data_IF_213840972095
#
_entry.id   IF_213840972095
#
_cell.length_a   1.000
_cell.length_b   1.000
_cell.length_c   1.000
_cell.angle_alpha   90.00
_cell.angle_beta   90.00
_cell.angle_gamma   90.00
#
_symmetry.space_group_name_H-M   'P 1'
#
loop_
_entity.id
_entity.type
_entity.pdbx_description
1 polymer ?
#
# COMPACT_ATOMS: atom_id res chain seq x y z
N UNK A 1 -10.23 -6.77 27.35
CA UNK A 1 -10.17 -5.93 26.24
C UNK A 1 -9.73 -4.69 26.31
N UNK A 2 -10.58 -3.70 26.75
CA UNK A 2 -10.49 -2.36 27.47
C UNK A 2 -8.99 -2.02 27.55
N UNK A 3 -7.94 -2.53 28.74
CA UNK A 3 -6.79 -2.48 29.03
C UNK A 3 -6.30 -2.98 27.53
N UNK A 4 -6.00 -4.10 27.18
CA UNK A 4 -5.26 -4.61 25.91
C UNK A 4 -5.38 -2.97 25.01
N UNK A 5 -6.59 -2.82 24.94
CA UNK A 5 -6.82 -1.59 23.96
C UNK A 5 -5.84 -0.10 24.29
N UNK A 6 -5.88 -0.17 25.53
CA UNK A 6 -5.28 1.32 26.38
C UNK A 6 -3.54 0.81 25.96
N UNK A 7 -2.83 -0.55 26.75
CA UNK A 7 -1.61 -1.07 25.96
C UNK A 7 -1.00 -0.62 24.70
N UNK A 8 -2.11 -1.29 24.06
CA UNK A 8 -1.75 -1.32 22.40
C UNK A 8 -1.57 0.31 22.27
N UNK A 9 -2.49 1.30 22.62
CA UNK A 9 -2.87 2.45 22.42
C UNK A 9 -1.36 3.43 22.57
N UNK A 10 -0.83 3.61 23.90
CA UNK A 10 0.64 3.89 24.29
C UNK A 10 1.42 2.91 23.25
N UNK A 11 1.60 2.15 22.88
CA UNK A 11 2.64 1.37 22.16
C UNK A 11 2.46 2.24 20.92
N UNK A 12 1.60 2.60 19.98
CA UNK A 12 1.61 2.96 18.83
C UNK A 12 1.75 4.11 19.05
N UNK A 13 1.56 5.04 20.31
CA UNK A 13 1.47 6.23 20.14
C UNK A 13 3.46 6.52 20.27
N UNK A 14 4.14 5.45 20.94
CA UNK A 14 5.10 6.13 20.96
C UNK A 14 5.88 5.40 19.38
N UNK A 15 5.53 4.60 18.61
CA UNK A 15 6.07 4.37 17.62
C UNK A 15 5.42 5.04 16.53
N UNK A 16 5.11 6.42 16.93
CA UNK A 16 4.87 7.41 16.23
C UNK A 16 5.84 8.75 16.31
N UNK A 17 6.23 8.90 17.34
CA UNK A 17 7.43 9.97 17.57
C UNK A 17 8.68 9.15 17.63
N UNK A 18 8.84 7.85 17.79
CA UNK A 18 10.22 6.87 17.16
C UNK A 18 10.86 7.01 15.47
N UNK A 19 9.89 7.06 14.60
CA UNK A 19 10.08 7.05 12.99
C UNK A 19 11.15 8.16 13.03
N UNK A 20 11.42 8.64 13.40
CA UNK A 20 13.28 9.18 13.55
C UNK A 20 14.05 8.70 13.69
N UNK A 21 14.01 7.77 14.91
CA UNK A 21 15.44 7.15 15.32
C UNK A 21 15.78 5.80 15.23
N UNK A 22 16.10 5.31 15.17
CA UNK A 22 16.64 3.53 14.27
C UNK A 22 16.86 2.54 15.41
N UNK A 23 17.04 3.58 16.11
CA UNK A 23 17.78 2.73 18.08
C UNK A 23 16.80 1.99 18.78
N UNK A 24 15.60 2.06 18.23
CA UNK A 24 14.47 1.80 19.33
C UNK A 24 13.56 0.06 18.68
N UNK A 25 14.18 -0.51 17.42
CA UNK A 25 13.40 -1.94 17.07
C UNK A 25 13.45 -2.77 17.82
N UNK A 26 14.31 -3.31 18.64
CA UNK A 26 15.04 -4.46 19.04
C UNK A 26 14.24 -4.00 21.05
N UNK A 27 14.12 -3.27 21.37
CA UNK A 27 13.25 -2.59 22.61
C UNK A 27 11.85 -2.85 22.37
N UNK A 28 10.87 -2.84 21.07
CA UNK A 28 10.03 -2.66 20.93
C UNK A 28 9.24 -4.72 20.85
N UNK A 29 10.18 -5.12 20.02
CA UNK A 29 10.12 -6.87 19.84
C UNK A 29 9.82 -7.54 21.28
N UNK A 30 10.66 -7.06 22.38
CA UNK A 30 10.73 -7.30 23.59
C UNK A 30 9.45 -7.00 24.61
N UNK A 31 9.04 -5.87 24.10
CA UNK A 31 7.52 -5.42 24.50
C UNK A 31 6.38 -6.40 24.10
N UNK A 32 6.62 -6.44 22.45
CA UNK A 32 5.41 -6.97 21.97
C UNK A 32 5.53 -8.34 22.56
N UNK A 33 6.53 -9.00 22.32
CA UNK A 33 6.74 -10.77 22.61
C UNK A 33 5.98 -11.08 24.08
N UNK A 34 6.27 -10.05 25.01
CA UNK A 34 5.53 -10.10 26.29
C UNK A 34 3.91 -9.65 26.30
N UNK A 35 3.75 -8.76 25.14
CA UNK A 35 2.59 -8.66 25.69
C UNK A 35 1.79 -9.70 24.90
N UNK A 36 2.26 -10.58 23.62
CA UNK A 36 1.61 -11.50 22.67
C UNK A 36 1.71 -12.07 24.02
N UNK A 37 2.84 -12.92 24.39
CA UNK A 37 2.55 -13.92 25.80
C UNK A 37 1.93 -14.17 26.81
N UNK A 38 1.65 -12.73 27.31
CA UNK A 38 0.98 -12.43 29.16
C UNK A 38 -0.74 -12.16 28.57
N UNK A 39 -1.32 -12.53 27.23
CA UNK A 39 -2.37 -11.85 26.91
C UNK A 39 -2.84 -12.71 26.32
N UNK A 40 -4.52 -13.47 26.96
CA UNK A 40 -5.51 -14.23 26.39
C UNK A 40 -4.80 -14.46 25.00
N UNK A 41 -4.91 -15.67 24.36
CA UNK A 41 -4.89 -15.53 23.06
C UNK A 41 -6.06 -15.68 22.21
N UNK A 42 -7.51 -15.74 23.32
CA UNK A 42 -8.65 -15.32 22.22
C UNK A 42 -9.33 -13.93 22.56
N UNK A 43 -9.19 -13.31 23.03
CA UNK A 43 -8.52 -11.23 23.36
C UNK A 43 -7.70 -11.35 22.52
N UNK A 44 -6.44 -11.58 22.46
CA UNK A 44 -5.53 -11.08 21.51
C UNK A 44 -6.19 -11.40 19.76
N UNK A 45 -6.89 -12.63 19.57
CA UNK A 45 -6.96 -12.70 18.16
C UNK A 45 -8.95 -12.19 17.98
N UNK A 46 -9.65 -11.55 19.07
CA UNK A 46 -10.52 -10.90 18.94
C UNK A 46 -10.21 -9.39 18.69
N UNK A 47 -9.02 -9.27 19.26
CA UNK A 47 -8.71 -7.95 18.88
C UNK A 47 -8.06 -7.46 17.64
N UNK A 48 -7.20 -8.49 17.05
CA UNK A 48 -6.86 -8.56 16.00
C UNK A 48 -7.68 -8.76 14.75
N UNK A 49 -8.60 -9.27 14.97
CA UNK A 49 -9.87 -9.10 13.90
C UNK A 49 -10.26 -7.92 13.37
N UNK A 50 -10.76 -7.13 15.15
CA UNK A 50 -11.34 -6.11 14.58
C UNK A 50 -10.37 -5.08 14.11
N UNK A 51 -9.43 -4.70 14.57
CA UNK A 51 -7.87 -3.96 13.92
C UNK A 51 -8.21 -3.98 12.24
N UNK A 52 -8.11 -5.64 12.15
CA UNK A 52 -8.34 -5.68 10.66
C UNK A 52 -9.38 -5.30 10.38
N UNK A 53 -10.55 -5.79 10.67
CA UNK A 53 -11.77 -5.12 9.90
C UNK A 53 -11.76 -3.48 9.75
N UNK A 54 -11.24 -2.29 11.08
CA UNK A 54 -10.96 -1.30 10.61
C UNK A 54 -9.83 -0.82 9.39
N UNK A 55 -8.74 -1.62 9.43
CA UNK A 55 -7.76 -0.90 8.49
C UNK A 55 -8.69 -1.47 7.09
N UNK A 56 -8.96 -2.83 6.70
CA UNK A 56 -10.14 -3.11 5.77
C UNK A 56 -11.35 -1.87 5.32
N UNK A 57 -12.02 -1.51 6.51
CA UNK A 57 -12.82 -0.32 5.69
C UNK A 57 -12.36 0.61 5.54
N UNK A 58 -10.85 0.87 5.93
CA UNK A 58 -10.42 2.67 5.82
C UNK A 58 -9.86 2.41 4.22
N UNK A 59 -9.15 0.74 3.61
CA UNK A 59 -8.98 0.65 2.70
C UNK A 59 -9.96 0.53 1.75
N UNK A 60 -11.12 0.13 2.09
CA UNK A 60 -12.23 0.02 0.88
C UNK A 60 -12.96 1.64 0.85
N UNK A 61 -12.70 1.84 1.79
CA UNK A 61 -13.49 3.79 1.72
C UNK A 61 -12.51 4.52 0.91
N UNK A 62 -11.16 4.59 0.71
CA UNK A 62 -10.29 5.29 0.32
C UNK A 62 -10.09 5.12 -1.18
N UNK A 63 -10.65 4.60 -1.80
CA UNK A 63 -11.29 4.22 -3.39
C UNK A 63 -11.10 5.95 -3.75
N UNK A 64 -10.40 5.69 -4.83
CA UNK A 64 -10.57 6.74 -5.70
C UNK A 64 -10.23 8.30 -5.63
N UNK A 65 -8.87 8.63 -5.23
CA UNK A 65 -8.42 10.24 -5.38
C UNK A 65 -7.56 9.56 -6.57
N UNK A 66 -7.98 10.04 -7.76
CA UNK A 66 -6.84 10.47 -8.93
C UNK A 66 -6.00 11.61 -8.44
N UNK A 67 -5.07 10.34 -8.66
CA UNK A 67 -3.51 11.29 -9.09
C UNK A 67 -3.77 12.08 -9.64
N UNK A 68 -3.93 13.40 -9.90
CA UNK A 68 -3.82 14.42 -10.92
C UNK A 68 -2.06 14.50 -11.11
N UNK A 69 -1.74 14.00 -11.84
CA UNK A 69 -0.18 14.35 -12.09
C UNK A 69 0.18 16.03 -12.95
N UNK A 70 0.84 16.66 -12.04
CA UNK A 70 1.26 17.98 -12.95
C UNK A 70 2.57 18.25 -12.45
N UNK A 71 2.96 17.93 -13.70
CA UNK A 71 4.80 17.62 -13.92
C UNK A 71 5.69 17.50 -13.70
N UNK A 72 6.73 17.41 -14.23
CA UNK A 72 8.41 17.14 -14.68
C UNK A 72 9.19 16.24 -13.53
N UNK A 73 8.23 15.81 -12.42
CA UNK A 73 8.85 15.34 -11.17
C UNK A 73 8.10 14.04 -10.70
N UNK A 74 8.62 13.24 -9.97
CA UNK A 74 7.72 11.82 -9.59
C UNK A 74 6.72 12.89 -8.85
N UNK A 75 5.52 12.52 -8.90
CA UNK A 75 4.35 13.07 -8.31
C UNK A 75 3.78 11.75 -7.07
N UNK A 76 3.48 11.98 -5.81
CA UNK A 76 3.32 11.28 -4.67
C UNK A 76 2.56 12.16 -4.37
N UNK A 77 1.33 11.53 -3.94
CA UNK A 77 0.33 11.45 -2.97
C UNK A 77 0.40 10.58 -1.55
N UNK A 78 0.21 11.11 -0.79
CA UNK A 78 -0.17 9.87 0.42
C UNK A 78 -1.16 10.96 1.31
N UNK A 79 -2.19 10.00 1.61
CA UNK A 79 -3.32 9.61 2.86
C UNK A 79 -2.84 8.73 3.94
N UNK A 80 -3.47 9.65 4.80
CA UNK A 80 -3.07 9.35 6.50
C UNK A 80 -4.70 8.89 7.06
N UNK A 81 -4.68 7.78 7.54
CA UNK A 81 -5.88 7.35 8.22
C UNK A 81 -5.32 6.99 9.77
N UNK A 82 -5.88 7.51 10.88
CA UNK A 82 -5.61 7.03 12.50
C UNK A 82 -6.89 5.76 12.49
N UNK A 83 -6.27 4.73 13.23
CA UNK A 83 -7.02 3.94 13.69
C UNK A 83 -7.64 4.11 15.46
N UNK A 84 -8.67 3.23 15.58
CA UNK A 84 -9.49 3.69 16.90
C UNK A 84 -8.20 3.18 17.68
N UNK A 85 -7.48 2.93 18.01
CA UNK A 85 -6.40 2.36 19.01
C UNK A 85 -5.17 3.21 18.97
N UNK A 86 -5.08 4.75 17.71
CA UNK A 86 -3.87 5.10 18.06
C UNK A 86 -2.61 4.65 16.78
N UNK A 87 -3.44 3.24 16.32
CA UNK A 87 -2.11 3.19 14.67
C UNK A 87 -2.87 3.78 13.48
N UNK A 88 -1.72 3.61 12.24
CA UNK A 88 -1.64 4.86 11.29
C UNK A 88 -2.16 3.48 10.20
N UNK A 89 -2.96 3.96 9.00
CA UNK A 89 -3.00 3.66 7.98
C UNK A 89 -2.43 4.85 6.62
N UNK A 90 -1.14 4.52 6.12
CA UNK A 90 -0.77 5.18 5.01
C UNK A 90 -1.16 4.65 3.81
N UNK A 91 -1.61 5.14 2.48
CA UNK A 91 -1.83 5.21 1.47
C UNK A 91 -1.03 6.33 0.25
N UNK A 92 0.06 5.71 0.15
CA UNK A 92 1.06 6.31 -0.73
C UNK A 92 0.83 6.14 -2.74
N UNK A 93 0.65 6.93 -3.47
CA UNK A 93 0.23 6.79 -4.65
C UNK A 93 1.72 7.64 -5.07
N UNK A 94 2.03 6.98 -6.12
CA UNK A 94 3.49 7.29 -7.05
C UNK A 94 3.64 7.15 -8.14
N UNK A 95 3.83 7.94 -9.23
CA UNK A 95 3.68 7.78 -10.57
C UNK A 95 5.46 8.65 -11.24
N UNK A 96 5.94 7.84 -11.99
CA UNK A 96 7.27 8.21 -12.39
C UNK A 96 7.44 7.85 -13.69
N UNK A 97 8.46 8.74 -14.67
CA UNK A 97 9.09 8.13 -15.79
C UNK A 97 10.23 7.22 -15.19
N UNK A 98 10.43 5.97 -15.71
CA UNK A 98 11.74 5.37 -15.41
C UNK A 98 12.99 5.63 -16.28
N UNK A 99 13.11 6.67 -17.34
CA UNK A 99 13.76 6.92 -18.16
C UNK A 99 14.11 8.36 -17.75
N UNK A 100 15.53 8.67 -17.21
CA UNK A 100 15.11 10.06 -16.89
C UNK A 100 15.60 11.22 -17.52
N UNK A 101 14.86 11.40 -18.60
CA UNK A 101 14.95 12.10 -19.49
C UNK A 101 14.49 13.47 -19.30
N UNK A 102 15.19 14.83 -19.59
CA UNK A 102 14.77 16.17 -18.59
C UNK A 102 13.62 16.47 -20.00
N UNK A 103 12.52 16.72 -19.28
CA UNK A 103 10.81 16.81 -19.80
C UNK A 103 10.59 18.51 -19.10
N UNK A 104 10.55 18.81 -19.95
CA UNK A 104 9.99 20.64 -20.14
C UNK A 104 8.18 20.55 -20.36
N UNK A 105 7.63 20.61 -19.12
CA UNK A 105 6.39 20.64 -18.61
C UNK A 105 5.05 20.50 -19.46
N UNK A 106 4.18 19.76 -18.08
CA UNK A 106 2.50 19.40 -18.55
C UNK A 106 2.12 18.43 -18.66
N UNK A 107 1.36 17.67 -17.88
CA UNK A 107 0.93 16.51 -17.73
C UNK A 107 0.96 15.13 -18.87
N UNK A 108 2.05 15.40 -19.39
CA UNK A 108 2.03 14.54 -20.32
C UNK A 108 3.16 13.58 -20.15
N UNK A 109 3.09 12.31 -19.95
CA UNK A 109 3.76 10.93 -19.88
C UNK A 109 5.00 11.02 -20.69
N UNK A 110 6.18 11.08 -20.68
CA UNK A 110 7.51 10.75 -22.27
C UNK A 110 7.02 9.42 -22.81
N UNK A 111 7.26 9.36 -23.72
CA UNK A 111 7.59 8.25 -24.51
C UNK A 111 8.57 7.47 -23.97
N UNK A 112 8.16 6.24 -23.89
CA UNK A 112 8.87 5.32 -23.14
C UNK A 112 8.52 4.50 -21.86
N UNK A 113 8.51 3.77 -20.85
CA UNK A 113 8.39 3.44 -19.93
C UNK A 113 7.99 4.48 -18.77
N UNK A 114 7.09 4.03 -17.97
CA UNK A 114 6.64 4.80 -17.00
C UNK A 114 5.86 3.68 -15.47
N UNK A 115 6.43 4.41 -14.67
CA UNK A 115 5.70 2.97 -13.05
C UNK A 115 4.66 3.90 -12.75
N UNK A 116 3.54 3.50 -12.15
CA UNK A 116 2.63 3.75 -11.07
C UNK A 116 2.82 2.82 -10.15
N UNK A 117 2.73 3.22 -8.83
CA UNK A 117 2.92 2.39 -7.46
C UNK A 117 1.83 2.91 -6.49
N UNK A 118 1.35 2.00 -5.43
CA UNK A 118 0.32 2.19 -4.67
C UNK A 118 0.81 1.62 -4.01
N UNK A 119 1.17 2.06 -2.46
CA UNK A 119 1.60 1.27 -1.26
C UNK A 119 0.64 1.94 0.03
N UNK A 120 0.18 0.46 0.61
CA UNK A 120 -0.38 0.58 1.50
C UNK A 120 0.83 0.46 2.85
N UNK A 121 0.55 1.31 3.96
CA UNK A 121 1.63 0.95 4.89
C UNK A 121 0.77 1.17 6.42
N UNK A 122 0.96 -0.15 6.81
CA UNK A 122 0.18 -0.18 8.33
C UNK A 122 1.06 0.14 9.57
N UNK A 123 1.27 1.10 10.07
CA UNK A 123 2.18 1.64 11.50
C UNK A 123 0.77 1.02 12.57
N UNK A 124 1.52 0.05 12.66
CA UNK A 124 0.54 -0.37 14.08
C UNK A 124 1.73 -1.49 15.22
N UNK A 125 1.26 -1.77 16.13
CA UNK A 125 2.24 -2.37 17.33
C UNK A 125 2.16 -3.62 16.95
N UNK A 126 0.91 -4.30 16.39
CA UNK A 126 0.65 -5.97 15.70
C UNK A 126 1.39 -6.05 14.32
N UNK A 127 1.53 -4.91 13.55
CA UNK A 127 1.70 -5.36 11.88
C UNK A 127 2.81 -4.35 11.72
N UNK A 128 4.12 -4.57 12.36
CA UNK A 128 5.36 -3.79 12.35
C UNK A 128 5.81 -3.93 10.78
N UNK A 129 5.91 -2.67 10.50
CA UNK A 129 6.44 -2.28 9.08
C UNK A 129 5.69 -3.24 8.16
N UNK A 130 4.22 -3.47 8.45
CA UNK A 130 3.61 -3.92 7.23
C UNK A 130 3.45 -2.84 6.06
N UNK A 131 3.86 -3.83 4.93
CA UNK A 131 3.83 -2.93 3.50
C UNK A 131 2.41 -3.99 2.41
N UNK A 132 1.77 -3.66 1.37
CA UNK A 132 0.87 -3.77 0.62
C UNK A 132 1.43 -2.63 -1.00
N UNK A 133 2.38 -3.19 -1.61
CA UNK A 133 2.91 -2.09 -2.57
C UNK A 133 2.59 -2.77 -4.03
N UNK A 134 1.80 -2.33 -4.58
CA UNK A 134 1.22 -2.76 -6.23
C UNK A 134 2.09 -1.80 -7.31
N UNK A 135 2.95 -2.11 -8.14
CA UNK A 135 3.50 -1.55 -9.09
C UNK A 135 3.34 -1.80 -10.01
N UNK A 136 3.05 -1.15 -11.19
CA UNK A 136 2.49 -1.58 -12.90
C UNK A 136 3.24 -0.27 -13.41
N UNK A 137 4.30 -1.17 -13.99
CA UNK A 137 4.78 -0.51 -15.34
C UNK A 137 4.48 -0.56 -16.81
N UNK A 138 4.69 0.32 -17.38
CA UNK A 138 3.50 0.82 -18.78
C UNK A 138 4.52 1.55 -19.44
N UNK A 139 4.33 1.18 -21.01
CA UNK A 139 5.25 1.91 -21.72
C UNK A 139 3.77 2.80 -22.76
N UNK A 140 4.17 4.34 -22.98
CA UNK A 140 3.70 5.32 -23.63
C UNK A 140 4.45 5.24 -24.70
N UNK A 141 3.31 5.39 -25.88
CA UNK A 141 3.97 5.05 -27.28
C UNK A 141 2.77 5.85 -28.30
N UNK A 142 2.97 5.96 -29.49
CA UNK A 142 2.64 7.18 -30.46
C UNK A 142 0.99 6.75 -30.71
N UNK A 143 0.81 5.46 -30.44
CA UNK A 143 -0.93 5.14 -30.99
C UNK A 143 -1.38 4.17 -29.41
N UNK A 144 -0.73 3.92 -28.57
CA UNK A 144 -1.49 3.37 -27.28
C UNK A 144 -0.86 3.90 -25.91
N UNK A 145 -0.97 3.41 -25.15
CA UNK A 145 -0.32 3.10 -23.47
C UNK A 145 -0.91 1.84 -23.35
N UNK A 146 0.52 1.05 -22.71
CA UNK A 146 0.71 -0.46 -22.89
C UNK A 146 0.73 -0.77 -21.33
N UNK A 147 0.30 -1.67 -20.17
CA UNK A 147 0.80 -2.99 -19.29
C UNK A 147 2.13 -3.42 -19.55
N UNK A 148 2.98 -3.52 -19.03
CA UNK A 148 4.45 -4.35 -19.47
C UNK A 148 4.74 -5.09 -18.37
N UNK A 149 4.60 -4.79 -17.43
CA UNK A 149 4.76 -5.49 -16.14
C UNK A 149 3.62 -5.05 -14.70
N UNK A 150 3.89 -6.08 -14.10
CA UNK A 150 3.37 -5.80 -13.19
C UNK A 150 4.05 -6.63 -11.59
N UNK A 151 4.71 -6.12 -10.50
CA UNK A 151 4.91 -6.71 -9.31
C UNK A 151 4.81 -5.68 -8.24
N UNK A 152 4.45 -6.79 -6.97
CA UNK A 152 4.31 -6.60 -5.84
C UNK A 152 5.79 -6.66 -5.11
N UNK A 153 5.45 -5.39 -3.94
CA UNK A 153 6.84 -5.26 -3.32
C UNK A 153 6.16 -4.93 -2.05
N UNK A 154 6.99 -4.86 -0.85
CA UNK A 154 6.72 -5.09 0.44
C UNK A 154 7.59 -6.41 1.20
N UNK A 155 6.63 -5.67 2.42
CA UNK A 155 7.49 -6.81 4.04
C UNK A 155 6.67 -8.62 3.32
N UNK A 156 7.25 -9.89 3.55
CA UNK A 156 7.17 -11.00 3.30
C UNK A 156 6.92 -11.39 4.44
N UNK A 157 8.25 -11.10 5.99
CA UNK A 157 7.81 -11.48 7.41
C UNK A 157 8.99 -10.79 8.02
N UNK A 158 7.88 -10.15 8.95
CA UNK A 158 7.96 -9.35 10.48
C UNK A 158 7.66 -9.49 11.24
N UNK A 159 8.08 -10.39 12.31
CA UNK A 159 7.10 -11.11 13.37
C UNK A 159 6.32 -9.96 14.28
N UNK A 160 4.93 -10.18 14.32
CA UNK A 160 3.95 -11.63 14.02
C UNK A 160 3.32 -11.47 12.74
N UNK A 161 4.14 -10.64 11.78
CA UNK A 161 3.09 -11.05 10.83
C UNK A 161 3.67 -11.44 9.09
N UNK A 162 3.63 -12.03 8.69
CA UNK A 162 3.54 -12.76 7.18
C UNK A 162 2.75 -12.26 6.30
N UNK A 163 3.29 -11.91 4.96
CA UNK A 163 2.31 -11.54 4.09
C UNK A 163 3.03 -11.97 2.72
N UNK A 164 1.97 -12.63 2.54
CA UNK A 164 1.85 -13.64 0.83
C UNK A 164 1.48 -13.27 0.15
N UNK A 165 2.29 -12.75 -1.44
CA UNK A 165 1.96 -11.96 -2.55
C UNK A 165 2.04 -12.36 -4.05
N UNK A 166 0.83 -11.72 -4.78
CA UNK A 166 1.21 -11.97 -6.24
C UNK A 166 0.61 -10.84 -7.13
N UNK A 167 1.07 -10.87 -8.43
CA UNK A 167 0.85 -9.84 -9.16
C UNK A 167 0.20 -10.27 -10.48
N UNK A 168 -0.80 -9.56 -11.08
CA UNK A 168 -0.97 -9.57 -12.73
C UNK A 168 -1.45 -8.78 -13.17
N UNK A 169 -1.30 -8.40 -14.90
CA UNK A 169 -1.98 -7.66 -15.50
C UNK A 169 -3.01 -8.21 -16.01
N UNK A 170 -4.05 -7.32 -15.77
CA UNK A 170 -5.66 -7.75 -16.56
C UNK A 170 -5.91 -7.14 -17.29
N UNK A 171 -5.55 -5.92 -17.77
CA UNK A 171 -5.53 -5.18 -18.84
C UNK A 171 -4.44 -4.32 -19.54
N UNK A 172 -4.19 -5.03 -20.06
CA UNK A 172 -2.77 -4.73 -20.83
C UNK A 172 -3.09 -3.21 -22.05
N UNK A 173 -3.70 -3.24 -22.57
CA UNK A 173 -3.82 -1.90 -23.89
C UNK A 173 -4.72 -1.23 -23.72
N UNK A 174 -4.14 0.17 -24.01
CA UNK A 174 -5.82 1.27 -24.20
C UNK A 174 -4.94 2.25 -25.17
N UNK A 175 -6.12 2.29 -26.44
CA UNK A 175 -5.40 3.53 -27.49
C UNK A 175 -6.49 4.33 -28.06
N UNK A 176 -7.80 4.14 -26.77
CA UNK A 176 -8.75 5.22 -27.52
C UNK A 176 -8.75 6.06 -25.58
N UNK A 177 -9.37 7.66 -26.32
CA UNK A 177 -9.57 8.20 -25.04
C UNK A 177 -10.96 7.47 -24.26
N UNK A 178 -10.57 7.70 -22.83
CA UNK A 178 -11.16 6.60 -21.72
C UNK A 178 -11.22 5.21 -21.64
N UNK A 179 -10.46 4.71 -22.61
CA UNK A 179 -10.18 3.75 -22.05
C UNK A 179 -8.62 3.35 -21.23
N UNK A 180 -8.54 2.25 -20.36
CA UNK A 180 -7.51 1.99 -19.62
C UNK A 180 -6.70 0.59 -19.76
N UNK A 181 -5.30 0.88 -18.63
CA UNK A 181 -4.62 0.06 -18.78
C UNK A 181 -4.56 -0.86 -16.96
N UNK A 182 -4.81 -1.73 -16.65
CA UNK A 182 -4.59 -2.15 -15.18
C UNK A 182 -3.42 -3.26 -14.75
N UNK A 183 -3.29 -3.30 -13.78
CA UNK A 183 -2.74 -4.73 -12.78
C UNK A 183 -3.36 -4.60 -11.55
N UNK A 184 -3.12 -5.63 -10.75
CA UNK A 184 -3.76 -6.19 -10.00
C UNK A 184 -2.71 -7.19 -8.73
N UNK A 185 -2.45 -6.34 -7.79
CA UNK A 185 -1.66 -6.94 -6.82
C UNK A 185 -2.42 -7.99 -5.65
N UNK A 186 -2.71 -9.13 -5.47
CA UNK A 186 -3.19 -10.44 -4.53
C UNK A 186 -2.32 -10.63 -3.08
N UNK A 187 -3.01 -10.56 -2.12
CA UNK A 187 -2.10 -10.10 -0.87
C UNK A 187 -2.76 -11.16 0.27
N UNK A 188 -2.11 -12.00 0.86
CA UNK A 188 -2.80 -12.69 1.90
C UNK A 188 -1.56 -12.00 3.15
N UNK A 189 -1.99 -11.39 4.37
CA UNK A 189 -1.59 -10.98 5.37
C UNK A 189 -1.97 -11.68 6.43
N UNK A 190 -0.95 -12.67 7.25
CA UNK A 190 -1.51 -13.43 8.50
C UNK A 190 -0.32 -12.83 9.70
N UNK A 191 -1.28 -12.48 10.62
CA UNK A 191 -0.98 -12.23 12.18
C UNK A 191 -1.30 -12.97 12.62
N UNK A 192 -0.13 -13.50 13.81
CA UNK A 192 -0.04 -14.35 14.72
C UNK A 192 1.28 -15.50 14.63
N UNK A 193 1.58 -16.49 15.59
CA UNK A 193 2.65 -17.33 15.46
C UNK A 193 3.97 -17.46 16.46
N UNK A 194 3.06 -17.12 18.13
CA UNK A 194 4.08 -17.41 19.26
C UNK A 194 3.09 -18.75 19.81
N UNK A 195 3.97 -19.86 20.28
CA UNK A 195 3.25 -20.95 21.06
C UNK A 195 1.51 -20.96 21.49
N UNK A 196 0.67 -21.11 20.35
CA UNK A 196 -0.79 -21.23 20.85
C UNK A 196 -1.46 -20.20 20.51
N UNK A 197 -1.17 -19.13 19.48
CA UNK A 197 -2.02 -17.88 19.80
C UNK A 197 -2.64 -18.26 17.91
N UNK A 198 -3.76 -18.34 17.87
CA UNK A 198 -4.62 -18.67 16.38
C UNK A 198 -4.30 -17.50 15.33
N UNK A 199 -3.61 -18.07 14.30
CA UNK A 199 -3.86 -16.82 12.92
C UNK A 199 -4.92 -16.58 13.11
N UNK A 200 -4.98 -15.35 12.61
CA UNK A 200 -5.66 -14.69 11.52
C UNK A 200 -5.35 -14.11 10.45
N UNK A 201 -5.62 -14.65 9.22
CA UNK A 201 -5.65 -14.25 7.86
C UNK A 201 -6.51 -13.43 7.52
N UNK A 202 -5.93 -12.13 6.45
CA UNK A 202 -6.83 -11.61 5.71
C UNK A 202 -6.35 -11.35 3.81
N UNK A 203 -7.23 -11.67 3.47
CA UNK A 203 -6.66 -11.36 1.87
C UNK A 203 -7.33 -10.06 1.24
N UNK A 204 -6.23 -9.43 0.62
CA UNK A 204 -6.11 -7.90 0.25
C UNK A 204 -5.88 -7.55 -1.85
N UNK A 205 -6.77 -7.30 -2.05
CA UNK A 205 -6.20 -7.15 -2.97
C UNK A 205 -6.32 -5.88 -3.94
N UNK A 206 -5.57 -4.98 -4.30
CA UNK A 206 -5.52 -3.80 -4.95
C UNK A 206 -5.18 -3.78 -6.52
N UNK A 207 -6.18 -2.50 -7.27
CA UNK A 207 -6.01 -2.77 -8.73
C UNK A 207 -5.26 -1.62 -8.51
N UNK A 208 -4.62 -1.45 -9.91
CA UNK A 208 -4.54 -0.20 -10.12
C UNK A 208 -5.17 0.21 -11.64
N UNK A 209 -5.48 1.35 -12.01
CA UNK A 209 -6.01 1.53 -13.03
C UNK A 209 -5.27 2.80 -13.81
N UNK A 210 -5.13 3.31 -14.96
CA UNK A 210 -4.14 3.92 -15.85
C UNK A 210 -5.02 4.50 -17.10
N UNK A 211 -5.68 5.28 -16.88
CA UNK A 211 -6.65 5.81 -17.91
C UNK A 211 -6.17 6.84 -19.07
N UNK A 212 -6.20 6.45 -20.30
CA UNK A 212 -5.95 7.25 -21.11
C UNK A 212 -6.69 8.41 -21.69
N UNK A 213 -6.21 9.47 -21.80
CA UNK A 213 -7.13 10.38 -21.97
C UNK A 213 -6.55 11.37 -23.11
N UNK A 214 -5.51 11.57 -23.46
CA UNK A 214 -5.44 12.09 -25.27
C UNK A 214 -3.97 11.34 -25.30
N UNK A 215 -3.26 11.57 -26.45
CA UNK A 215 -2.36 11.12 -26.64
C UNK A 215 -1.58 12.12 -27.54
N UNK A 216 -0.23 12.89 -27.46
CA UNK A 216 -0.03 14.07 -27.81
C UNK A 216 1.20 14.02 -28.64
N UNK A 217 2.32 14.97 -29.13
CA UNK A 217 3.28 14.73 -29.69
C UNK A 217 4.44 14.26 -28.93
N UNK A 218 4.14 14.47 -27.91
CA UNK A 218 5.54 13.86 -26.97
C UNK A 218 5.16 13.35 -26.01
N UNK A 219 4.11 12.70 -25.80
CA UNK A 219 3.78 11.62 -24.69
C UNK A 219 2.74 11.74 -24.61
N UNK A 220 1.74 10.70 -23.56
CA UNK A 220 0.38 10.98 -23.63
C UNK A 220 -0.23 11.49 -21.68
N UNK A 221 -1.50 12.20 -21.87
CA UNK A 221 -1.73 12.57 -20.43
C UNK A 221 -2.68 10.99 -20.27
N UNK A 222 -2.44 10.48 -19.04
CA UNK A 222 -3.01 9.88 -18.08
C UNK A 222 -3.42 10.46 -17.32
N UNK A 223 -4.64 9.45 -16.29
CA UNK A 223 -5.13 9.94 -14.66
C UNK A 223 -5.01 8.26 -14.31
N UNK A 224 -4.17 8.12 -13.49
CA UNK A 224 -3.84 7.05 -12.42
C UNK A 224 -5.06 7.00 -11.53
N UNK A 225 -5.52 5.83 -11.11
CA UNK A 225 -6.18 5.64 -9.90
C UNK A 225 -6.05 3.99 -9.21
N UNK A 226 -6.27 3.66 -8.13
CA UNK A 226 -6.08 2.85 -7.72
C UNK A 226 -7.90 2.49 -6.94
N UNK A 227 -8.22 0.89 -7.18
CA UNK A 227 -9.02 0.49 -5.75
C UNK A 227 -8.52 -0.77 -4.80
N UNK A 228 -9.15 -1.30 -3.87
CA UNK A 228 -8.71 -2.23 -2.75
C UNK A 228 -9.97 -3.02 -2.43
N UNK A 229 -9.80 -4.28 -2.65
CA UNK A 229 -10.91 -4.89 -1.86
C UNK A 229 -10.56 -6.04 -0.46
#
# INVERSE_FOLDING_TARGET
MEELKEIIYNLNSELQEDYSNEKNEDLRSDELEKLISETNPDILKDYTEKINDEIKDIINNAEGLECIVNTNDVTSSTQTFELSDGGIVEITQTISPLDNKNINARTFYPWGDNEYEVDYRVKHTLYPDTHLCLVTTFDVNKQNIECTSSSTKGTSTVFPVTVTKSSKVYKSKASKKDEYIGAQGDYTVTVGGYDGIGFVSMDYTIKSKIKLNYIGTSGAEVKASYSAQ
#
